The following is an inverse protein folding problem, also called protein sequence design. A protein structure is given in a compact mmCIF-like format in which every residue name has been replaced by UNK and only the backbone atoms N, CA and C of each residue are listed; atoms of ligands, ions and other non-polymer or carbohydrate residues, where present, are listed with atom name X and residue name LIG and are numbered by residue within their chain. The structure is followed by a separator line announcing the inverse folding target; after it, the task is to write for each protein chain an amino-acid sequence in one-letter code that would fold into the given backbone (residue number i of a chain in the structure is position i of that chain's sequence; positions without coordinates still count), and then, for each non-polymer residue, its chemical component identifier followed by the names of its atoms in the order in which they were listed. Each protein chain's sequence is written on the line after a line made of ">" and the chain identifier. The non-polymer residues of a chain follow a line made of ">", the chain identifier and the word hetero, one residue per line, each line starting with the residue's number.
data_IF_964894054576
#
_entry.id   IF_964894054576
#
_cell.length_a   1.000
_cell.length_b   1.000
_cell.length_c   1.000
_cell.angle_alpha   90.00
_cell.angle_beta   90.00
_cell.angle_gamma   90.00
#
_symmetry.space_group_name_H-M   'P 1'
#
loop_
_entity.id
_entity.type
_entity.pdbx_description
1 polymer ?
#
# COMPACT_ATOMS: atom_id res chain seq x y z
N UNK A 1 -7.82 -42.68 -66.67
CA UNK A 1 -7.81 -41.29 -67.85
C UNK A 1 -9.15 -40.68 -68.17
N UNK A 2 -9.00 -39.49 -68.35
CA UNK A 2 -9.58 -38.72 -69.39
C UNK A 2 -11.39 -38.70 -69.20
N UNK A 3 -11.83 -37.29 -68.58
CA UNK A 3 -11.46 -36.08 -68.94
C UNK A 3 -12.89 -35.71 -68.68
N UNK A 4 -12.36 -34.69 -67.56
CA UNK A 4 -13.68 -33.08 -67.17
C UNK A 4 -14.37 -32.98 -68.30
N UNK A 5 -15.73 -32.12 -67.76
CA UNK A 5 -16.09 -30.81 -67.77
C UNK A 5 -17.06 -30.47 -67.94
N UNK A 6 -17.86 -29.88 -66.56
CA UNK A 6 -18.82 -28.74 -66.75
C UNK A 6 -18.69 -27.25 -65.69
N UNK A 7 -18.63 -26.39 -66.88
CA UNK A 7 -18.71 -24.98 -66.17
C UNK A 7 -20.59 -24.99 -65.75
N UNK A 8 -20.41 -23.79 -64.76
CA UNK A 8 -21.47 -23.36 -64.26
C UNK A 8 -21.07 -21.81 -64.09
N UNK A 9 -21.45 -20.64 -64.75
CA UNK A 9 -21.99 -19.77 -63.83
C UNK A 9 -21.45 -17.95 -63.32
N UNK A 10 -21.66 -16.87 -63.56
CA UNK A 10 -20.75 -15.97 -63.15
C UNK A 10 -21.58 -15.30 -61.91
N UNK A 11 -20.54 -14.34 -60.97
CA UNK A 11 -20.74 -14.12 -59.71
C UNK A 11 -21.72 -12.73 -60.11
N UNK A 12 -22.41 -12.61 -58.83
CA UNK A 12 -23.07 -11.07 -58.55
C UNK A 12 -22.59 -10.13 -57.38
N UNK A 13 -22.41 -9.11 -57.38
CA UNK A 13 -22.91 -7.92 -56.24
C UNK A 13 -22.47 -8.52 -54.21
N UNK A 14 -21.41 -7.82 -54.40
CA UNK A 14 -21.20 -7.59 -52.43
C UNK A 14 -20.20 -6.83 -52.25
N UNK A 15 -20.23 -5.18 -52.69
CA UNK A 15 -19.30 -4.09 -51.29
C UNK A 15 -19.88 -4.49 -50.16
N UNK A 16 -18.54 -4.75 -49.35
CA UNK A 16 -18.27 -4.02 -48.07
C UNK A 16 -17.31 -3.66 -47.39
N UNK A 17 -17.04 -2.46 -47.15
CA UNK A 17 -16.18 -1.73 -46.93
C UNK A 17 -15.33 -1.77 -45.39
N UNK A 18 -14.11 -1.24 -45.12
CA UNK A 18 -13.61 -1.88 -44.15
C UNK A 18 -14.70 -1.06 -42.62
N UNK A 19 -15.22 -1.84 -42.04
CA UNK A 19 -15.74 -1.31 -40.75
C UNK A 19 -14.28 -0.88 -39.60
N UNK A 20 -14.42 0.29 -39.76
CA UNK A 20 -13.36 1.05 -38.48
C UNK A 20 -14.18 0.33 -37.26
N UNK A 21 -13.85 -0.35 -36.94
CA UNK A 21 -14.48 -0.67 -35.19
C UNK A 21 -14.09 -0.22 -34.72
N UNK A 22 -13.97 0.69 -33.66
CA UNK A 22 -13.41 1.71 -32.24
C UNK A 22 -14.15 0.85 -31.62
N UNK A 23 -13.18 -0.26 -31.00
CA UNK A 23 -12.75 -0.58 -29.89
C UNK A 23 -12.80 -0.05 -28.50
N UNK A 24 -13.63 0.91 -27.99
CA UNK A 24 -14.28 1.05 -26.78
C UNK A 24 -14.07 0.25 -25.54
N UNK A 25 -13.06 -0.63 -25.77
CA UNK A 25 -12.93 -2.30 -24.39
C UNK A 25 -11.57 -0.91 -23.67
N UNK A 26 -12.92 -1.18 -22.25
CA UNK A 26 -12.37 -0.34 -21.43
C UNK A 26 -11.65 -1.94 -20.93
N UNK A 27 -9.83 -1.21 -21.30
CA UNK A 27 -8.61 -2.28 -21.20
C UNK A 27 -8.71 -2.47 -19.45
N UNK A 28 -9.52 -3.36 -18.70
CA UNK A 28 -9.38 -4.15 -17.37
C UNK A 28 -8.03 -5.04 -17.90
N UNK A 29 -7.22 -4.63 -17.28
CA UNK A 29 -5.72 -5.47 -18.26
C UNK A 29 -5.42 -5.97 -16.22
N UNK A 30 -5.52 -7.35 -16.37
CA UNK A 30 -4.56 -7.93 -14.84
C UNK A 30 -3.44 -8.47 -15.03
N UNK A 31 -2.62 -8.26 -14.63
CA UNK A 31 -1.26 -8.56 -14.39
C UNK A 31 -0.86 -9.01 -12.53
N UNK A 32 0.21 -9.87 -12.76
CA UNK A 32 0.71 -10.60 -11.55
C UNK A 32 2.60 -10.42 -10.51
N UNK A 33 2.40 -9.21 -10.63
CA UNK A 33 3.91 -9.24 -10.56
C UNK A 33 4.58 -10.01 -9.41
N UNK A 34 3.59 -10.56 -8.46
CA UNK A 34 4.25 -11.24 -7.23
C UNK A 34 3.42 -12.97 -6.89
N UNK A 35 3.81 -13.99 -7.09
CA UNK A 35 3.40 -15.18 -6.93
C UNK A 35 4.49 -16.45 -5.81
N UNK A 36 3.23 -16.29 -4.76
CA UNK A 36 4.13 -17.17 -3.52
C UNK A 36 4.91 -18.31 -4.60
N UNK A 37 5.93 -18.98 -3.73
CA UNK A 37 6.64 -20.06 -4.22
C UNK A 37 7.38 -20.34 -5.13
N UNK A 38 7.55 -18.51 -5.86
CA UNK A 38 8.49 -17.99 -7.01
C UNK A 38 9.79 -17.47 -6.59
N UNK A 39 10.74 -17.15 -7.19
CA UNK A 39 12.10 -16.65 -7.32
C UNK A 39 12.90 -16.31 -6.34
N UNK A 40 12.42 -17.78 -5.10
CA UNK A 40 13.14 -17.75 -3.96
C UNK A 40 12.66 -17.22 -2.89
N UNK A 41 11.19 -17.26 -3.12
CA UNK A 41 10.44 -16.78 -1.22
C UNK A 41 9.19 -18.03 -1.32
N UNK A 42 9.44 -18.27 -0.34
CA UNK A 42 7.77 -18.86 -0.30
C UNK A 42 6.53 -17.50 0.11
N UNK A 43 6.78 -16.72 0.24
CA UNK A 43 5.68 -15.94 0.30
C UNK A 43 5.88 -14.25 -0.23
N UNK A 44 5.21 -13.86 -0.93
CA UNK A 44 5.36 -12.23 -1.25
C UNK A 44 3.89 -11.45 -0.13
N UNK A 45 4.02 -10.68 0.50
CA UNK A 45 3.00 -9.58 1.56
C UNK A 45 3.52 -8.40 1.39
N UNK A 46 2.72 -7.41 1.82
CA UNK A 46 2.61 -5.79 2.25
C UNK A 46 3.10 -5.25 0.57
N UNK A 47 2.32 -4.98 -0.23
CA UNK A 47 2.26 -4.28 -1.17
C UNK A 47 2.60 -3.26 -0.85
N UNK A 48 3.29 -2.66 -1.72
CA UNK A 48 2.88 -0.49 -1.81
C UNK A 48 3.36 -0.34 -3.18
N UNK A 49 3.12 0.58 -4.04
CA UNK A 49 3.25 1.14 -5.05
C UNK A 49 2.93 2.49 -5.74
N UNK A 50 4.00 2.93 -6.18
CA UNK A 50 4.27 4.22 -7.02
C UNK A 50 4.78 4.72 -8.23
N UNK A 51 3.78 5.45 -8.49
CA UNK A 51 4.66 5.69 -10.06
C UNK A 51 5.57 7.07 -10.26
N UNK A 52 6.56 6.59 -10.53
CA UNK A 52 8.01 7.48 -10.69
C UNK A 52 7.50 9.11 -11.65
N UNK A 53 8.47 10.01 -11.94
CA UNK A 53 7.78 10.84 -12.62
C UNK A 53 7.88 10.59 -14.96
N UNK A 54 8.83 9.65 -14.70
CA UNK A 54 8.79 9.06 -15.95
C UNK A 54 7.55 8.08 -16.58
N UNK A 55 6.81 8.03 -15.66
CA UNK A 55 5.45 7.31 -15.80
C UNK A 55 5.75 5.51 -15.19
N UNK A 56 7.13 5.26 -14.56
CA UNK A 56 7.12 3.89 -14.07
C UNK A 56 6.97 3.21 -13.17
N UNK A 57 5.87 1.82 -12.73
CA UNK A 57 5.20 1.99 -11.81
C UNK A 57 6.04 0.95 -10.89
N UNK A 58 6.44 1.16 -10.13
CA UNK A 58 7.71 0.37 -8.68
C UNK A 58 6.66 -0.06 -7.98
N UNK A 59 6.33 -1.69 -8.43
CA UNK A 59 5.94 -2.48 -7.01
C UNK A 59 7.24 -2.78 -6.28
N UNK A 60 7.05 -2.35 -4.70
CA UNK A 60 7.62 -2.98 -3.76
C UNK A 60 6.76 -4.00 -2.92
N UNK A 61 7.37 -5.07 -2.06
CA UNK A 61 6.43 -5.91 -1.22
C UNK A 61 8.04 -6.36 -0.36
N UNK A 62 7.38 -6.82 0.83
CA UNK A 62 8.36 -7.93 1.29
C UNK A 62 8.33 -9.54 0.80
N UNK A 63 9.29 -9.64 0.62
CA UNK A 63 9.94 -11.49 -0.38
C UNK A 63 10.11 -12.06 1.20
N UNK A 64 8.98 -13.22 1.73
CA UNK A 64 9.23 -13.87 2.90
C UNK A 64 10.15 -15.13 2.36
N UNK A 65 11.52 -15.17 2.90
CA UNK A 65 11.85 -16.43 2.13
C UNK A 65 11.79 -17.95 2.70
N UNK A 66 11.53 -18.23 3.50
CA UNK A 66 11.02 -19.45 3.89
C UNK A 66 9.37 -19.60 4.94
N UNK A 67 8.94 -18.80 4.70
CA UNK A 67 7.73 -19.01 5.63
C UNK A 67 6.48 -17.89 5.43
N UNK A 68 5.46 -17.64 5.57
CA UNK A 68 4.48 -16.90 5.23
C UNK A 68 4.60 -16.16 6.90
N UNK A 69 5.67 -16.13 7.52
CA UNK A 69 5.84 -15.32 8.67
C UNK A 69 6.01 -14.15 9.00
N UNK A 70 5.52 -13.15 9.94
CA UNK A 70 5.86 -11.37 10.02
C UNK A 70 7.61 -11.41 10.47
N UNK A 71 7.93 -12.42 10.72
CA UNK A 71 9.04 -12.24 11.20
C UNK A 71 10.28 -13.24 10.45
N UNK A 72 11.42 -13.05 10.35
CA UNK A 72 12.52 -14.11 10.17
C UNK A 72 13.42 -13.58 8.96
N UNK A 73 13.40 -14.17 8.12
CA UNK A 73 14.30 -13.61 7.03
C UNK A 73 13.37 -12.99 5.71
N UNK A 74 13.33 -11.95 5.87
CA UNK A 74 12.42 -11.22 5.01
C UNK A 74 13.01 -9.80 3.98
N UNK A 75 13.13 -10.17 2.98
CA UNK A 75 13.58 -8.63 2.24
C UNK A 75 12.50 -7.94 1.87
N UNK A 76 12.67 -6.87 1.62
CA UNK A 76 12.28 -5.63 0.40
C UNK A 76 12.78 -5.90 -0.87
N UNK A 77 11.55 -6.06 -1.99
CA UNK A 77 11.81 -6.41 -3.53
C UNK A 77 10.92 -5.60 -4.26
N UNK A 78 11.48 -5.57 -5.24
CA UNK A 78 10.49 -4.60 -6.23
C UNK A 78 10.64 -5.20 -7.72
N UNK A 79 9.60 -4.65 -8.28
CA UNK A 79 9.67 -5.01 -10.09
C UNK A 79 9.07 -3.93 -10.27
N UNK A 80 9.77 -3.97 -11.76
CA UNK A 80 9.40 -2.48 -12.51
C UNK A 80 8.57 -2.25 -13.22
N UNK A 81 7.71 -1.72 -13.83
CA UNK A 81 6.44 -2.23 -15.29
C UNK A 81 6.74 -0.68 -15.96
N UNK A 82 6.89 -0.73 -17.36
CA UNK A 82 7.56 0.63 -18.28
C UNK A 82 5.93 0.69 -18.99
N UNK A 83 4.66 -0.49 -18.78
CA UNK A 83 3.73 -0.24 -19.53
C UNK A 83 2.55 -0.19 -18.51
N UNK A 84 2.56 0.62 -17.89
CA UNK A 84 1.30 0.66 -16.88
C UNK A 84 0.77 -0.23 -16.04
N UNK A 85 1.59 -0.93 -15.92
CA UNK A 85 1.55 -1.90 -15.04
C UNK A 85 0.98 -3.67 -15.50
N UNK A 86 1.15 -3.43 -17.14
CA UNK A 86 1.14 -4.64 -17.87
C UNK A 86 1.42 -5.43 -17.77
N UNK A 87 2.88 -5.42 -18.24
CA UNK A 87 4.09 -6.45 -17.83
C UNK A 87 5.35 -6.14 -16.72
N UNK A 88 5.77 -7.28 -16.06
CA UNK A 88 6.81 -6.79 -14.65
C UNK A 88 8.05 -7.28 -15.26
N UNK A 89 9.15 -6.52 -15.09
CA UNK A 89 10.55 -7.04 -15.19
C UNK A 89 10.79 -7.84 -14.28
N UNK A 90 12.12 -8.47 -14.12
CA UNK A 90 12.44 -8.91 -12.99
C UNK A 90 12.72 -8.44 -11.31
N UNK A 91 12.27 -9.60 -10.86
CA UNK A 91 12.51 -9.38 -9.25
C UNK A 91 14.26 -8.63 -9.37
N UNK A 92 13.90 -7.42 -8.40
CA UNK A 92 14.95 -6.88 -8.20
C UNK A 92 15.46 -6.92 -6.05
N UNK A 93 16.17 -6.87 -5.30
CA UNK A 93 16.44 -7.05 -4.20
C UNK A 93 16.55 -5.58 -4.18
N UNK A 94 15.74 -4.78 -3.11
CA UNK A 94 15.61 -3.40 -2.88
C UNK A 94 16.82 -2.83 -1.39
N UNK A 95 16.22 -3.99 -0.63
CA UNK A 95 16.29 -3.61 0.80
C UNK A 95 16.77 -5.40 1.55
N UNK A 96 17.97 -5.98 1.92
CA UNK A 96 18.23 -7.16 2.37
C UNK A 96 19.11 -6.79 4.04
N UNK A 97 18.84 -7.47 4.84
CA UNK A 97 19.33 -7.29 6.33
C UNK A 97 19.83 -8.47 6.66
N UNK A 98 20.66 -9.12 5.86
CA UNK A 98 21.38 -10.84 5.78
C UNK A 98 20.04 -11.61 6.09
N UNK A 99 20.07 -12.65 7.11
CA UNK A 99 19.14 -13.30 6.94
C UNK A 99 18.06 -12.83 8.21
N UNK A 100 18.40 -11.54 8.50
CA UNK A 100 16.69 -10.43 9.29
C UNK A 100 15.87 -9.67 8.45
N UNK A 101 14.93 -9.57 9.07
CA UNK A 101 14.01 -8.53 8.69
C UNK A 101 14.51 -7.25 8.28
N UNK A 102 14.00 -7.29 6.48
CA UNK A 102 13.88 -5.67 6.08
C UNK A 102 12.07 -5.63 5.39
N UNK A 103 11.47 -5.11 5.86
CA UNK A 103 10.11 -5.24 5.65
C UNK A 103 9.22 -3.78 5.94
N UNK A 104 7.80 -3.64 5.89
CA UNK A 104 7.00 -2.66 5.62
C UNK A 104 7.35 -1.19 4.89
N UNK A 105 7.85 -1.69 3.70
CA UNK A 105 8.14 -0.90 2.46
C UNK A 105 7.27 0.25 2.20
N UNK A 106 7.27 1.75 2.52
CA UNK A 106 6.75 2.83 2.49
C UNK A 106 7.64 3.83 1.39
N UNK A 107 7.59 3.51 -0.17
CA UNK A 107 8.06 4.18 -0.70
C UNK A 107 7.08 5.55 -1.04
N UNK A 108 7.95 6.45 -2.03
CA UNK A 108 7.12 7.65 -2.18
C UNK A 108 8.07 8.67 -3.56
N UNK A 109 7.52 8.61 -4.17
CA UNK A 109 8.45 9.30 -5.72
C UNK A 109 7.91 10.72 -5.28
N UNK A 110 9.60 11.67 -5.36
CA UNK A 110 9.63 13.22 -4.78
C UNK A 110 8.93 14.00 -6.42
N UNK A 111 9.33 15.29 -5.59
CA UNK A 111 9.28 16.27 -7.04
C UNK A 111 10.39 16.71 -7.74
N UNK A 112 11.41 16.06 -7.62
CA UNK A 112 12.95 16.05 -7.85
C UNK A 112 12.83 14.47 -8.56
N UNK A 113 11.69 13.61 -8.63
CA UNK A 113 12.01 12.25 -9.23
C UNK A 113 12.78 11.65 -8.14
N UNK A 114 13.66 11.45 -7.68
CA UNK A 114 13.88 10.60 -6.78
C UNK A 114 12.58 10.19 -5.44
N UNK A 115 12.85 8.55 -5.85
CA UNK A 115 12.29 7.79 -5.27
C UNK A 115 12.81 7.76 -3.69
N UNK A 116 11.87 7.78 -2.77
CA UNK A 116 12.49 7.40 -0.93
C UNK A 116 12.26 5.96 -0.72
N UNK A 117 12.50 5.27 -0.26
CA UNK A 117 11.97 4.13 0.23
C UNK A 117 12.23 4.22 1.81
N UNK A 118 11.25 4.61 2.71
CA UNK A 118 11.29 4.32 4.07
C UNK A 118 10.68 2.89 4.42
N UNK A 119 11.56 1.98 5.60
CA UNK A 119 11.12 1.03 5.73
C UNK A 119 12.06 0.52 6.98
N UNK A 120 11.61 -0.56 7.46
CA UNK A 120 11.91 -1.07 8.87
C UNK A 120 12.60 -2.15 8.90
N UNK A 121 14.04 -2.53 9.55
CA UNK A 121 14.49 -3.72 10.03
C UNK A 121 14.32 -4.17 11.59
N UNK A 122 14.74 -5.57 11.58
CA UNK A 122 14.73 -5.69 12.75
C UNK A 122 15.59 -7.23 12.61
N UNK A 123 15.54 -8.10 13.98
CA UNK A 123 16.45 -8.87 13.81
C UNK A 123 15.58 -10.53 13.70
N UNK A 124 15.69 -11.36 12.80
CA UNK A 124 14.84 -12.61 12.68
C UNK A 124 14.29 -13.38 13.94
N UNK A 125 14.32 -13.24 14.65
CA UNK A 125 14.65 -13.86 15.95
C UNK A 125 13.20 -12.64 16.98
N UNK A 126 12.78 -11.43 16.23
CA UNK A 126 12.11 -10.46 17.19
C UNK A 126 10.76 -10.70 16.69
N UNK A 127 10.06 -11.67 17.29
CA UNK A 127 8.96 -11.75 16.64
C UNK A 127 7.72 -10.53 17.65
N UNK A 128 6.68 -10.27 16.72
CA UNK A 128 6.15 -9.57 17.36
C UNK A 128 5.18 -9.57 18.80
N UNK A 129 5.12 -10.61 19.07
CA UNK A 129 4.71 -11.10 20.44
C UNK A 129 6.17 -11.17 21.56
N UNK A 130 7.50 -11.01 21.07
CA UNK A 130 8.59 -11.08 21.76
C UNK A 130 8.68 -9.09 21.87
N UNK A 131 8.10 -8.90 20.59
CA UNK A 131 8.30 -7.35 20.99
C UNK A 131 7.39 -6.45 21.88
N UNK A 132 6.28 -6.59 21.52
CA UNK A 132 5.49 -6.19 22.34
C UNK A 132 5.25 -6.70 23.81
N UNK A 133 5.95 -7.76 24.40
CA UNK A 133 6.40 -7.83 25.63
C UNK A 133 7.79 -7.54 26.13
N UNK A 134 8.39 -6.45 25.36
CA UNK A 134 9.10 -5.69 25.31
C UNK A 134 10.82 -6.83 25.89
N UNK A 135 10.62 -8.27 25.40
CA UNK A 135 11.37 -8.59 25.05
C UNK A 135 12.87 -9.15 24.64
N UNK A 136 12.25 -7.87 23.45
CA UNK A 136 13.93 -7.34 22.82
C UNK A 136 14.37 -6.73 22.93
N UNK A 137 15.82 -6.28 22.80
CA UNK A 137 16.54 -5.20 22.90
C UNK A 137 16.25 -4.20 21.63
N UNK A 138 16.61 -3.22 22.18
CA UNK A 138 16.56 -1.85 21.66
C UNK A 138 17.46 -2.14 19.86
N UNK A 139 18.53 -2.80 20.25
CA UNK A 139 19.42 -2.89 18.95
C UNK A 139 18.57 -3.80 18.09
N UNK A 140 17.94 -5.14 18.48
CA UNK A 140 17.45 -6.17 17.81
C UNK A 140 16.08 -5.78 17.04
N UNK A 141 15.19 -4.77 17.81
CA UNK A 141 13.83 -4.44 17.52
C UNK A 141 13.76 -4.17 16.43
N UNK A 142 12.60 -3.48 16.28
CA UNK A 142 12.04 -2.35 15.09
C UNK A 142 12.55 -1.25 14.68
N UNK A 143 14.03 -0.92 14.07
CA UNK A 143 14.27 0.01 13.22
C UNK A 143 14.45 0.47 12.13
N UNK A 144 14.19 1.58 12.12
CA UNK A 144 13.62 2.65 10.68
C UNK A 144 14.89 3.31 10.13
N UNK A 145 14.54 2.81 8.45
CA UNK A 145 15.73 3.35 7.60
C UNK A 145 15.36 3.78 6.24
N UNK A 146 16.05 4.40 5.97
CA UNK A 146 15.57 5.28 4.61
C UNK A 146 16.46 5.12 3.02
N UNK A 147 16.51 4.81 1.88
CA UNK A 147 16.87 4.18 0.90
C UNK A 147 16.43 5.21 -0.51
N UNK A 148 17.08 5.27 -1.39
CA UNK A 148 16.89 6.16 -2.42
C UNK A 148 16.93 5.84 -3.66
N UNK A 149 16.76 6.31 -4.57
CA UNK A 149 16.84 5.74 -6.07
C UNK A 149 16.71 7.09 -7.06
N UNK A 150 17.76 7.32 -7.57
CA UNK A 150 17.65 8.85 -8.06
C UNK A 150 17.71 8.37 -10.28
N UNK A 151 17.10 6.97 -10.25
CA UNK A 151 17.38 6.57 -11.58
C UNK A 151 16.59 5.57 -12.05
N UNK A 152 15.01 6.31 -11.52
CA UNK A 152 13.78 5.60 -11.68
C UNK A 152 13.25 3.88 -11.11
N UNK A 153 14.02 3.67 -10.25
CA UNK A 153 13.97 2.59 -8.99
C UNK A 153 15.18 1.44 -9.89
N UNK A 154 15.53 1.67 -10.32
CA UNK A 154 16.96 0.68 -11.07
C UNK A 154 18.18 0.76 -10.38
N UNK A 155 18.51 1.54 -9.46
CA UNK A 155 19.45 1.44 -8.61
C UNK A 155 19.33 2.04 -7.20
N UNK A 156 19.76 1.64 -6.03
CA UNK A 156 19.74 2.35 -4.96
C UNK A 156 20.78 2.69 -4.13
N UNK A 157 20.65 3.48 -3.28
CA UNK A 157 21.64 4.08 -2.42
C UNK A 157 21.43 2.84 -0.91
N UNK A 158 23.01 3.03 -0.43
CA UNK A 158 23.42 2.49 0.94
C UNK A 158 22.05 2.95 1.32
N UNK A 159 21.55 1.98 2.51
CA UNK A 159 20.56 2.47 3.80
C UNK A 159 21.08 3.39 4.73
N UNK A 160 20.01 4.39 4.93
CA UNK A 160 20.80 5.46 6.39
C UNK A 160 19.84 5.49 6.95
N UNK A 161 20.22 4.85 8.47
CA UNK A 161 19.37 4.84 9.61
C UNK A 161 18.99 6.14 10.23
N UNK A 162 17.92 6.19 11.01
CA UNK A 162 17.13 7.52 11.04
C UNK A 162 16.40 6.95 12.18
N UNK A 163 16.41 5.87 12.79
CA UNK A 163 15.43 5.22 14.06
C UNK A 163 15.87 6.45 15.17
N UNK A 164 16.86 7.25 15.57
CA UNK A 164 16.83 8.25 16.71
C UNK A 164 15.96 9.89 16.28
N UNK A 165 15.89 9.77 15.26
CA UNK A 165 14.99 10.89 14.77
C UNK A 165 13.75 10.75 15.02
N UNK A 166 13.39 9.09 14.75
CA UNK A 166 11.61 8.72 14.67
C UNK A 166 10.89 7.70 15.33
N UNK A 167 11.94 7.55 16.29
CA UNK A 167 11.65 6.56 17.49
C UNK A 167 11.70 6.79 18.75
N UNK A 168 10.41 6.83 20.12
CA UNK A 168 11.08 7.42 20.74
C UNK A 168 11.53 5.89 21.68
N UNK A 169 12.00 6.84 22.77
CA UNK A 169 12.37 5.72 24.18
C UNK A 169 11.19 4.71 24.22
N UNK A 170 11.17 4.06 25.00
CA UNK A 170 10.04 2.57 25.15
C UNK A 170 9.49 1.99 24.15
N UNK A 171 8.78 2.71 23.20
CA UNK A 171 8.30 2.19 22.12
C UNK A 171 8.72 0.58 21.45
N UNK A 172 7.90 -0.22 21.54
CA UNK A 172 7.97 -1.31 21.35
C UNK A 172 7.89 -2.06 20.28
N UNK A 173 6.47 -2.25 19.31
CA UNK A 173 6.73 -2.73 18.28
C UNK A 173 6.64 -1.14 17.52
N UNK A 174 6.70 -1.85 16.06
CA UNK A 174 7.08 0.17 15.35
C UNK A 174 6.41 -0.82 13.85
N UNK A 175 5.89 -0.15 13.25
CA UNK A 175 5.65 -0.47 11.54
C UNK A 175 5.59 1.12 10.81
N UNK A 176 6.36 1.12 9.00
CA UNK A 176 5.70 2.41 8.36
C UNK A 176 4.39 1.79 8.11
N UNK A 177 3.37 2.94 7.52
CA UNK A 177 2.08 2.60 6.58
C UNK A 177 1.73 2.10 7.17
N UNK A 178 1.56 0.37 6.77
CA UNK A 178 2.06 -0.28 5.32
C UNK A 178 1.01 0.28 3.70
N UNK A 179 1.98 0.35 2.77
CA UNK A 179 1.86 0.95 1.39
C UNK A 179 2.34 2.07 1.15
N UNK A 180 2.12 3.30 0.34
CA UNK A 180 2.81 4.30 0.06
C UNK A 180 3.09 5.15 0.88
N UNK A 181 4.19 5.88 1.05
CA UNK A 181 3.97 7.56 1.75
C UNK A 181 3.94 8.56 0.40
N UNK A 182 3.66 9.38 1.05
CA UNK A 182 3.09 10.97 0.06
C UNK A 182 3.86 11.64 0.17
N UNK A 183 4.43 12.91 -0.56
CA UNK A 183 4.53 14.07 -0.83
C UNK A 183 3.63 15.23 -0.90
N UNK A 184 3.50 15.89 -0.08
CA UNK A 184 2.22 16.88 0.01
C UNK A 184 2.48 18.07 -1.10
N UNK A 185 1.82 18.96 -1.39
CA UNK A 185 1.89 19.91 -2.49
C UNK A 185 2.95 20.60 -1.76
N UNK A 186 3.15 20.92 -0.40
CA UNK A 186 4.11 21.99 0.38
C UNK A 186 5.80 21.51 0.00
N UNK A 187 5.76 20.44 -0.66
CA UNK A 187 7.35 19.59 -0.51
C UNK A 187 7.25 18.47 0.56
N UNK A 188 6.74 18.41 1.45
CA UNK A 188 6.87 17.88 3.24
C UNK A 188 6.21 16.06 2.04
N UNK A 189 7.26 15.36 3.08
CA UNK A 189 7.11 14.37 2.51
C UNK A 189 6.69 13.62 4.27
N UNK A 190 5.58 13.06 4.07
CA UNK A 190 4.44 12.24 5.05
C UNK A 190 4.16 10.48 5.30
N UNK A 191 5.15 10.01 6.08
CA UNK A 191 4.94 8.92 6.40
C UNK A 191 4.18 8.02 7.52
N UNK A 192 3.29 7.73 7.03
CA UNK A 192 2.30 7.64 8.29
C UNK A 192 3.24 5.54 9.12
N UNK A 193 2.52 5.48 10.47
CA UNK A 193 3.30 4.65 10.69
C UNK A 193 2.14 3.99 12.31
N UNK A 194 2.67 3.08 12.78
CA UNK A 194 2.45 3.13 14.28
C UNK A 194 3.42 2.70 14.80
N UNK A 195 3.07 2.36 16.73
CA UNK A 195 3.89 2.08 17.15
C UNK A 195 2.75 1.05 18.39
N UNK A 196 3.86 0.34 18.98
CA UNK A 196 2.93 0.09 20.87
C UNK A 196 3.71 0.83 22.05
N UNK A 197 2.89 1.39 22.92
CA UNK A 197 3.29 1.56 23.65
C UNK A 197 3.67 0.21 25.16
N UNK A 198 4.61 0.69 26.25
CA UNK A 198 4.62 -0.41 27.15
C UNK A 198 2.90 -0.45 28.37
N UNK A 199 2.66 -1.33 28.84
CA UNK A 199 1.72 -1.46 29.38
C UNK A 199 2.19 -0.58 31.28
N UNK A 200 0.93 0.40 31.30
CA UNK A 200 0.83 1.12 32.74
C UNK A 200 0.05 -0.25 33.48
N UNK A 201 0.93 -1.08 34.01
CA UNK A 201 0.48 -1.74 35.18
C UNK A 201 1.61 -3.36 34.99
N UNK A 202 0.50 -4.50 35.68
CA UNK A 202 0.74 -5.70 35.31
C UNK A 202 0.69 -6.50 34.11
N UNK A 203 0.05 -6.21 32.93
CA UNK A 203 -0.04 -6.72 31.61
C UNK A 203 0.73 -6.70 31.07
N UNK A 204 1.17 -7.88 30.49
CA UNK A 204 2.10 -8.26 29.31
C UNK A 204 2.33 -7.41 28.33
N UNK A 205 1.29 -6.58 28.04
CA UNK A 205 1.36 -5.00 26.81
C UNK A 205 1.40 -5.88 25.62
N UNK A 206 0.85 -6.93 25.36
CA UNK A 206 0.46 -7.79 24.11
C UNK A 206 -0.96 -7.03 23.54
N UNK A 207 -1.95 -6.07 24.76
CA UNK A 207 -3.20 -6.01 23.93
C UNK A 207 -3.29 -4.83 23.16
N UNK A 208 -4.39 -4.81 22.32
CA UNK A 208 -4.67 -3.94 21.28
C UNK A 208 -4.38 -2.43 21.37
N UNK A 209 -5.48 -2.20 23.19
CA UNK A 209 -5.13 -1.04 23.82
C UNK A 209 -3.86 -0.04 23.55
N UNK A 210 -2.65 -1.09 23.66
CA UNK A 210 -1.46 -0.50 23.24
C UNK A 210 -0.98 0.27 22.37
N UNK A 211 -1.60 -0.56 21.35
CA UNK A 211 -1.17 0.32 19.80
C UNK A 211 -1.87 2.05 19.71
N UNK A 212 -0.70 2.28 18.60
CA UNK A 212 -0.77 3.87 19.08
C UNK A 212 -0.17 4.36 17.69
N UNK A 213 -0.42 5.17 17.34
CA UNK A 213 0.01 6.11 15.58
C UNK A 213 0.60 7.16 16.04
N UNK A 214 1.94 7.43 15.13
CA UNK A 214 2.16 8.53 14.65
C UNK A 214 2.84 8.57 12.96
N UNK A 215 3.25 9.69 12.51
CA UNK A 215 4.02 9.45 11.29
C UNK A 215 5.26 10.35 11.80
N UNK A 216 6.11 10.41 10.40
CA UNK A 216 7.69 10.74 10.33
C UNK A 216 6.96 11.90 9.41
N UNK A 217 8.09 13.02 9.72
CA UNK A 217 7.54 14.46 8.65
C UNK A 217 8.91 14.67 7.96
N UNK A 218 9.68 14.60 6.80
CA UNK A 218 10.70 15.70 6.20
C UNK A 218 10.59 16.53 5.18
N UNK A 219 11.14 18.01 5.59
CA UNK A 219 10.74 18.79 4.73
C UNK A 219 11.90 19.72 4.09
N UNK A 220 12.65 18.26 3.64
CA UNK A 220 14.29 18.57 3.56
C UNK A 220 14.35 17.80 2.43
N UNK A 221 13.26 16.78 1.81
CA UNK A 221 13.14 15.57 0.86
C UNK A 221 13.98 14.65 1.63
N UNK A 222 14.08 13.84 2.44
CA UNK A 222 13.76 13.01 2.97
C UNK A 222 15.65 12.91 3.74
N UNK A 223 16.38 13.92 4.11
CA UNK A 223 17.67 14.41 4.49
C UNK A 223 17.79 14.30 6.13
N UNK A 224 17.04 15.16 6.38
CA UNK A 224 16.45 14.85 7.73
C UNK A 224 14.76 14.12 8.37
N UNK A 225 14.58 14.07 9.28
CA UNK A 225 13.22 13.04 9.57
C UNK A 225 13.23 13.53 11.26
N UNK A 226 11.55 13.84 11.42
CA UNK A 226 10.93 14.15 12.74
C UNK A 226 9.88 13.58 12.95
N UNK A 227 9.58 13.43 14.26
CA UNK A 227 8.16 12.90 14.64
C UNK A 227 6.90 14.08 14.55
N UNK A 228 6.09 13.79 13.83
CA UNK A 228 4.82 14.92 13.28
C UNK A 228 3.44 14.44 14.40
N UNK A 229 2.48 14.38 14.02
CA UNK A 229 1.38 13.73 15.22
C UNK A 229 2.01 12.37 16.04
N UNK A 230 1.25 12.55 17.22
CA UNK A 230 1.23 11.06 17.92
C UNK A 230 0.05 10.54 18.74
N UNK A 231 -0.60 9.68 18.20
CA UNK A 231 -1.84 9.11 18.65
C UNK A 231 -1.45 8.17 19.73
N UNK A 232 -1.27 8.55 21.14
CA UNK A 232 -1.04 7.47 22.19
C UNK A 232 -1.93 7.19 23.44
N UNK A 233 -3.57 7.52 22.78
CA UNK A 233 -4.45 6.90 23.96
C UNK A 233 -4.43 5.49 23.93
N UNK A 234 -4.50 5.05 25.14
CA UNK A 234 -4.60 3.56 25.42
C UNK A 234 -5.60 3.13 26.57
N UNK A 235 -7.16 3.54 25.77
CA UNK A 235 -8.57 4.00 26.06
C UNK A 235 -8.87 2.63 25.96
N UNK A 236 -8.55 2.14 24.77
CA UNK A 236 -9.45 1.42 24.36
C UNK A 236 -10.03 1.30 23.16
N UNK A 237 -10.62 2.38 23.25
CA UNK A 237 -12.05 3.10 22.16
C UNK A 237 -11.49 2.60 20.97
N UNK A 238 -10.59 3.29 20.30
CA UNK A 238 -9.58 3.47 19.44
C UNK A 238 -8.29 3.10 19.49
N UNK A 239 -8.12 1.76 18.63
CA UNK A 239 -6.97 1.86 18.40
C UNK A 239 -5.69 1.71 17.03
N UNK A 240 -5.06 2.61 17.38
CA UNK A 240 -3.96 3.00 16.10
C UNK A 240 -3.06 1.83 15.58
N UNK A 241 -3.51 1.55 14.41
CA UNK A 241 -2.63 0.68 13.65
C UNK A 241 -1.96 0.92 12.00
N UNK A 242 -1.78 -0.07 11.69
CA UNK A 242 -1.64 0.36 9.71
C UNK A 242 -2.56 1.62 9.39
N UNK A 243 -1.55 2.56 9.20
CA UNK A 243 -2.56 3.65 8.62
C UNK A 243 -1.81 4.03 7.22
N UNK A 244 -2.31 4.77 6.50
CA UNK A 244 -2.60 5.58 5.14
C UNK A 244 -3.30 6.92 5.23
N UNK A 245 -2.43 7.78 4.52
CA UNK A 245 -2.96 9.08 4.21
C UNK A 245 -2.97 9.68 2.81
N UNK A 246 -3.90 10.61 2.49
CA UNK A 246 -3.93 11.47 1.76
C UNK A 246 -4.24 12.85 1.12
N UNK A 247 -3.54 13.67 0.66
CA UNK A 247 -3.91 14.87 0.69
C UNK A 247 -5.22 15.58 -0.32
N UNK A 248 -5.87 16.42 0.93
CA UNK A 248 -7.11 16.27 0.25
C UNK A 248 -6.90 17.67 -0.68
N UNK A 249 -7.95 18.37 -1.00
CA UNK A 249 -7.92 19.32 -2.48
C UNK A 249 -7.48 21.01 -1.82
N UNK A 250 -8.24 20.56 -0.43
CA UNK A 250 -7.87 21.85 0.25
C UNK A 250 -6.83 21.72 1.24
N UNK A 251 -5.57 21.32 0.98
CA UNK A 251 -4.36 21.17 1.67
C UNK A 251 -4.66 20.16 2.81
N UNK A 252 -5.87 19.86 3.49
CA UNK A 252 -5.94 19.01 4.62
C UNK A 252 -5.28 17.51 4.42
N UNK A 253 -4.52 17.08 5.31
CA UNK A 253 -4.29 15.77 4.92
C UNK A 253 -5.08 14.77 6.33
N UNK A 254 -5.49 13.75 5.07
CA UNK A 254 -6.37 12.89 5.53
C UNK A 254 -5.90 11.55 6.21
N UNK A 255 -6.01 11.16 7.22
CA UNK A 255 -5.54 9.93 7.62
C UNK A 255 -6.41 8.79 8.02
N UNK A 256 -6.65 7.71 8.01
CA UNK A 256 -7.31 6.55 8.11
C UNK A 256 -6.38 5.53 8.28
N UNK A 257 -6.48 4.84 9.44
CA UNK A 257 -6.19 3.73 10.40
C UNK A 257 -6.73 2.56 10.20
N UNK A 258 -6.52 1.14 10.34
CA UNK A 258 -6.45 -0.15 10.79
C UNK A 258 -6.78 0.36 12.36
N UNK A 259 -8.41 -0.06 12.71
CA UNK A 259 -8.49 -0.23 13.88
C UNK A 259 -9.26 -1.47 14.35
N UNK A 260 -8.47 -2.08 15.32
CA UNK A 260 -8.76 -3.41 16.58
C UNK A 260 -9.48 -2.88 17.57
N UNK A 261 -10.78 -2.79 17.54
CA UNK A 261 -11.37 -2.69 18.45
C UNK A 261 -12.78 -2.86 19.20
N UNK A 262 -13.35 -2.34 20.37
CA UNK A 262 -15.23 -2.15 19.94
C UNK A 262 -15.15 -1.26 19.95
N UNK A 263 -15.15 -0.45 19.28
CA UNK A 263 -15.93 0.69 18.49
C UNK A 263 -16.59 -0.09 17.10
N UNK A 264 -17.73 1.09 16.65
CA UNK A 264 -18.12 0.53 15.72
C UNK A 264 -17.33 0.64 14.34
N UNK A 265 -17.28 -0.96 13.61
CA UNK A 265 -16.11 -0.82 12.24
C UNK A 265 -14.37 -1.12 12.41
N UNK A 266 -13.82 -1.32 11.35
CA UNK A 266 -12.48 -1.45 11.82
C UNK A 266 -11.65 -0.67 10.95
N UNK A 267 -11.95 0.60 11.13
CA UNK A 267 -11.70 1.91 10.37
C UNK A 267 -11.58 3.25 11.37
N UNK A 268 -10.64 4.00 11.75
CA UNK A 268 -10.81 5.17 12.25
C UNK A 268 -10.22 5.82 11.18
N UNK A 269 -10.90 7.42 11.36
CA UNK A 269 -9.83 8.32 10.69
C UNK A 269 -9.36 9.90 11.47
N UNK A 270 -8.51 10.50 11.14
CA UNK A 270 -8.11 11.90 11.82
C UNK A 270 -7.58 13.09 10.49
N UNK A 271 -7.89 14.16 10.84
CA UNK A 271 -7.07 15.15 9.77
C UNK A 271 -6.56 16.00 10.40
N UNK A 272 -5.29 16.14 9.55
CA UNK A 272 -4.25 17.58 9.79
C UNK A 272 -4.51 18.61 8.80
N UNK A 273 -4.39 20.03 9.44
CA UNK A 273 -3.94 21.04 9.05
C UNK A 273 -2.63 21.88 8.22
N UNK A 274 -1.24 21.27 9.14
CA UNK A 274 -0.22 21.68 8.87
C UNK A 274 0.42 20.86 8.79
N UNK A 275 0.36 19.91 7.60
CA UNK A 275 0.96 19.00 6.72
C UNK A 275 1.39 17.79 8.01
N UNK A 276 0.71 17.34 8.68
CA UNK A 276 0.77 15.90 9.34
C UNK A 276 1.44 16.25 10.89
N UNK A 277 1.96 17.60 11.53
CA UNK A 277 2.49 17.80 12.46
C UNK A 277 1.19 17.71 13.53
N UNK A 278 0.32 17.69 13.25
CA UNK A 278 -0.77 17.97 14.84
C UNK A 278 -1.90 17.26 14.33
N UNK A 279 -2.72 16.28 14.82
CA UNK A 279 -4.20 16.27 14.18
C UNK A 279 -5.25 17.26 14.64
N UNK A 280 -6.03 17.76 14.65
CA UNK A 280 -6.97 18.73 14.36
C UNK A 280 -7.85 18.11 15.76
N UNK A 281 -8.25 16.65 15.68
CA UNK A 281 -8.82 15.76 16.98
C UNK A 281 -8.33 13.98 16.33
N UNK A 282 -8.19 13.46 17.74
CA UNK A 282 -7.69 12.47 17.75
C UNK A 282 -8.98 11.18 16.82
N UNK A 283 -8.47 10.29 16.61
CA UNK A 283 -8.89 9.46 15.33
C UNK A 283 -10.33 8.78 15.77
N UNK A 284 -10.77 8.73 14.95
CA UNK A 284 -12.38 8.77 15.43
C UNK A 284 -12.85 7.15 14.52
N UNK A 285 -13.79 6.85 14.71
CA UNK A 285 -14.48 5.48 14.17
C UNK A 285 -14.83 6.00 12.78
N UNK A 286 -14.62 5.13 11.70
CA UNK A 286 -15.15 5.94 10.53
C UNK A 286 -16.07 4.62 10.21
N UNK A 287 -17.61 4.67 10.60
CA UNK A 287 -18.34 3.77 10.10
C UNK A 287 -18.68 3.73 9.14
N UNK A 288 -18.73 4.64 7.76
CA UNK A 288 -19.00 4.45 6.26
C UNK A 288 -17.63 3.43 5.34
N UNK A 289 -16.73 2.89 6.66
CA UNK A 289 -15.74 2.13 6.08
C UNK A 289 -15.41 0.78 6.24
N UNK A 290 -17.27 -0.21 6.02
CA UNK A 290 -17.45 -1.57 6.65
C UNK A 290 -15.88 -2.79 6.10
N UNK A 291 -14.80 -2.77 7.35
CA UNK A 291 -13.87 -3.49 6.34
C UNK A 291 -13.82 -5.09 7.56
N UNK A 292 -13.13 -5.93 7.52
CA UNK A 292 -12.36 -6.40 8.13
C UNK A 292 -11.15 -6.10 8.92
N UNK A 293 -10.56 -6.75 10.48
CA UNK A 293 -9.26 -6.13 10.30
C UNK A 293 -8.08 -5.97 9.75
N UNK A 294 -8.10 -5.49 8.51
CA UNK A 294 -7.05 -5.23 8.06
C UNK A 294 -6.51 -4.07 7.24
N UNK A 295 -5.25 -3.79 6.64
CA UNK A 295 -4.26 -2.82 6.24
C UNK A 295 -5.75 -1.52 4.66
N UNK A 296 -5.38 -0.92 4.32
CA UNK A 296 -6.04 -0.49 3.37
C UNK A 296 -5.44 0.89 2.66
N UNK A 297 -6.02 1.43 1.28
CA UNK A 297 -4.70 2.19 1.29
C UNK A 297 -5.82 3.55 0.49
N UNK A 298 -5.16 4.92 0.83
CA UNK A 298 -5.76 5.97 0.00
C UNK A 298 -5.18 6.51 -1.16
N UNK A 299 -5.71 7.19 -1.97
CA UNK A 299 -5.44 7.91 -3.20
C UNK A 299 -6.53 9.00 -3.63
N UNK A 300 -6.06 10.38 -3.57
CA UNK A 300 -6.65 11.61 -3.85
C UNK A 300 -6.26 11.54 -5.28
N UNK A 301 -7.74 11.56 -6.49
CA UNK A 301 -7.08 11.64 -7.72
C UNK A 301 -7.26 13.25 -8.32
N UNK A 302 -7.98 14.20 -7.65
CA UNK A 302 -7.50 15.50 -8.17
C UNK A 302 -8.29 15.88 -9.30
N UNK A 303 -8.22 15.23 -10.43
CA UNK A 303 -9.10 14.82 -11.54
C UNK A 303 -9.74 13.68 -11.68
N UNK A 304 -10.43 13.24 -12.05
CA UNK A 304 -12.17 14.03 -10.96
C UNK A 304 -11.38 13.95 -9.71
N UNK A 305 -12.23 15.54 -8.67
CA UNK A 305 -11.87 15.91 -7.06
C UNK A 305 -12.66 13.86 -6.76
N UNK A 306 -11.71 13.08 -6.17
CA UNK A 306 -12.13 11.61 -5.75
C UNK A 306 -11.24 11.49 -5.12
N UNK A 307 -11.58 11.25 -3.70
CA UNK A 307 -11.17 10.20 -2.80
C UNK A 307 -11.33 9.02 -2.77
N UNK A 308 -10.04 8.46 -2.82
CA UNK A 308 -10.43 6.51 -3.14
C UNK A 308 -9.75 6.15 -1.98
N UNK A 309 -10.31 5.08 -1.59
CA UNK A 309 -9.96 3.99 -0.15
C UNK A 309 -10.22 2.61 -1.01
N UNK A 310 -8.69 1.27 -1.04
CA UNK A 310 -8.86 0.61 -1.41
C UNK A 310 -8.70 -0.33 0.20
N UNK A 311 -9.80 -2.07 -0.29
CA UNK A 311 -9.24 -2.64 0.74
C UNK A 311 -10.55 -3.78 1.09
N UNK A 312 -10.56 -4.99 1.46
CA UNK A 312 -11.61 -5.64 1.45
C UNK A 312 -13.21 -4.98 2.19
N UNK A 313 -13.96 -5.77 1.20
CA UNK A 313 -15.51 -5.20 1.81
C UNK A 313 -16.18 -6.11 2.93
N UNK A 314 -16.00 -7.62 2.41
CA UNK A 314 -16.65 -8.06 3.39
C UNK A 314 -16.12 -7.64 5.33
N UNK A 315 -17.14 -8.07 5.94
CA UNK A 315 -17.01 -7.10 7.48
C UNK A 315 -15.92 -7.69 7.88
N UNK A 316 -16.20 -8.92 8.05
CA UNK A 316 -15.43 -10.62 8.64
C UNK A 316 -14.56 -11.02 8.27
N UNK A 317 -14.26 -11.19 7.16
CA UNK A 317 -12.98 -12.26 6.00
C UNK A 317 -12.57 -11.06 5.35
N UNK A 318 -11.06 -11.28 5.22
CA UNK A 318 -10.26 -10.70 3.93
C UNK A 318 -10.59 -11.23 2.88
N UNK A 319 -12.05 -10.85 2.03
CA UNK A 319 -12.23 -10.66 0.65
C UNK A 319 -12.86 -9.92 0.33
N UNK A 320 -13.20 -9.89 -0.82
CA UNK A 320 -14.21 -8.58 -1.92
C UNK A 320 -13.55 -7.56 -1.68
N UNK A 321 -12.35 -7.39 -2.40
CA UNK A 321 -11.70 -6.47 -2.54
C UNK A 321 -12.44 -5.01 -3.60
N UNK A 322 -12.14 -3.87 -2.90
CA UNK A 322 -13.13 -3.42 -2.82
C UNK A 322 -13.03 -1.51 -3.16
N UNK A 323 -12.84 -0.98 -4.08
CA UNK A 323 -12.73 0.18 -4.21
C UNK A 323 -13.85 1.17 -4.02
N UNK A 324 -13.81 2.05 -2.43
CA UNK A 324 -14.96 3.00 -2.13
C UNK A 324 -14.38 4.61 -2.66
N UNK A 325 -15.28 5.33 -2.42
CA UNK A 325 -14.84 6.73 -3.26
C UNK A 325 -15.80 7.60 -2.13
N UNK A 326 -15.21 8.66 -2.29
CA UNK A 326 -15.66 9.92 -1.18
C UNK A 326 -15.15 11.29 -2.28
N UNK A 327 -16.26 11.87 -2.36
CA UNK A 327 -16.53 13.66 -3.02
C UNK A 327 -16.76 14.45 -2.12
N UNK A 328 -16.78 14.20 -0.78
CA UNK A 328 -16.72 14.95 0.35
C UNK A 328 -15.49 14.91 1.41
N UNK A 329 -14.39 14.47 0.99
CA UNK A 329 -13.32 14.95 1.49
C UNK A 329 -13.11 13.85 2.63
N UNK A 330 -13.68 12.37 2.43
CA UNK A 330 -13.67 11.14 3.21
C UNK A 330 -14.61 11.73 4.30
N UNK A 331 -15.68 11.99 4.55
CA UNK A 331 -16.59 12.47 5.49
C UNK A 331 -17.84 10.96 5.28
N UNK A 332 -18.47 10.99 3.54
CA UNK A 332 -18.91 9.65 3.26
C UNK A 332 -18.61 8.77 2.27
N UNK A 333 -18.63 8.06 2.57
CA UNK A 333 -17.83 7.10 1.31
C UNK A 333 -19.13 5.88 0.67
N UNK A 334 -19.01 5.40 -0.59
CA UNK A 334 -19.59 4.53 -1.41
C UNK A 334 -19.00 3.21 -1.84
N UNK A 335 -19.21 2.83 -2.12
CA UNK A 335 -18.53 1.73 -2.89
C UNK A 335 -18.80 1.96 -4.61
N UNK A 336 -17.23 2.00 -5.16
CA UNK A 336 -17.48 2.28 -6.53
C UNK A 336 -17.04 1.46 -7.28
N UNK A 337 -16.21 0.42 -7.25
CA UNK A 337 -15.77 -1.04 -7.74
C UNK A 337 -15.61 -1.87 -6.86
N UNK A 338 -16.07 -2.82 -6.87
CA UNK A 338 -16.16 -4.26 -6.25
C UNK A 338 -15.27 -5.18 -7.57
N UNK A 339 -14.12 -5.75 -6.84
CA UNK A 339 -13.07 -5.81 -8.25
C UNK A 339 -12.71 -7.74 -8.45
N UNK A 340 -13.11 -8.09 -7.22
CA UNK A 340 -13.94 -9.60 -7.18
C UNK A 340 -14.74 -9.86 -6.11
N UNK A 341 -14.82 -11.08 -5.97
CA UNK A 341 -15.47 -12.07 -5.22
C UNK A 341 -14.22 -12.81 -4.79
N UNK A 342 -13.10 -12.46 -4.40
CA UNK A 342 -11.99 -13.87 -4.27
C UNK A 342 -11.53 -13.04 -2.43
N UNK A 343 -10.65 -14.02 -2.05
CA UNK A 343 -9.92 -13.40 -0.69
C UNK A 343 -8.96 -12.90 -1.13
N UNK A 344 -8.95 -11.63 -0.31
CA UNK A 344 -8.53 -10.26 -0.72
C UNK A 344 -7.99 -9.52 0.54
N UNK A 345 -6.31 -9.14 0.53
CA UNK A 345 -6.30 -8.59 1.95
C UNK A 345 -5.13 -7.21 1.54
N UNK A 346 -4.32 -7.08 1.85
CA UNK A 346 -3.46 -5.35 1.47
C UNK A 346 -3.50 -4.95 0.64
N UNK A 347 -3.43 -3.57 0.19
CA UNK A 347 -3.81 -3.00 -0.80
C UNK A 347 -3.41 -2.00 -0.99
N UNK A 348 -2.75 -1.46 -2.43
CA UNK A 348 -2.27 -0.16 -2.54
C UNK A 348 -2.33 0.44 -3.93
N UNK A 349 -2.92 2.21 -4.02
CA UNK A 349 -3.47 2.30 -4.86
C UNK A 349 -2.46 3.26 -5.57
N UNK A 350 -2.44 3.52 -6.83
CA UNK A 350 -1.24 4.66 -7.59
C UNK A 350 -2.36 5.24 -8.77
N UNK A 351 -2.20 6.67 -8.92
CA UNK A 351 -2.69 7.11 -10.49
C UNK A 351 -1.50 6.49 -11.73
N UNK A 352 -2.08 5.74 -12.67
CA UNK A 352 -1.23 5.04 -13.93
C UNK A 352 -0.73 6.35 -14.51
N UNK A 353 -2.10 6.85 -14.85
CA UNK A 353 -2.38 8.17 -16.15
C UNK A 353 -3.91 8.89 -15.97
N UNK A 354 -4.00 10.00 -16.38
CA UNK A 354 -5.00 10.70 -16.42
C UNK A 354 -6.72 10.02 -16.70
N UNK A 355 -6.55 8.57 -17.06
CA UNK A 355 -7.70 7.34 -17.42
C UNK A 355 -7.49 6.57 -16.41
N UNK A 356 -6.79 5.91 -15.68
CA UNK A 356 -6.07 4.61 -15.20
C UNK A 356 -5.61 5.07 -13.80
N UNK A 357 -6.63 3.99 -12.50
CA UNK A 357 -5.65 3.99 -11.68
C UNK A 357 -5.36 2.30 -11.45
N UNK A 358 -4.28 2.63 -10.41
CA UNK A 358 -3.72 1.04 -10.59
C UNK A 358 -3.74 0.35 -9.24
N UNK A 359 -4.33 -0.73 -9.31
CA UNK A 359 -4.36 -1.27 -7.76
C UNK A 359 -3.81 -2.85 -7.48
N UNK A 360 -2.56 -2.31 -6.81
CA UNK A 360 -1.88 -3.81 -6.64
C UNK A 360 -2.44 -4.28 -4.91
N UNK A 361 -2.80 -5.47 -5.23
CA UNK A 361 -3.31 -6.07 -3.74
C UNK A 361 -2.95 -7.86 -3.71
N UNK A 362 -2.99 -8.28 -2.54
CA UNK A 362 -2.61 -9.57 -2.41
C UNK A 362 -4.38 -9.96 -2.22
N UNK A 363 -4.49 -11.52 -2.74
CA UNK A 363 -5.44 -12.70 -3.48
C UNK A 363 -4.74 -13.57 -3.93
N UNK A 364 -6.11 -14.31 -4.40
CA UNK A 364 -5.69 -15.40 -4.63
C UNK A 364 -6.91 -16.43 -4.71
N UNK A 365 -7.00 -17.72 -5.16
CA UNK A 365 -8.46 -18.82 -5.34
C UNK A 365 -8.54 -19.03 -4.48
N UNK A 366 -8.14 -19.23 -3.39
CA UNK A 366 -8.26 -20.16 -2.43
C UNK A 366 -7.55 -19.37 -0.60
N UNK A 367 -6.50 -18.65 -1.02
CA UNK A 367 -6.05 -17.81 -0.06
C UNK A 367 -5.85 -16.46 -0.37
N UNK A 368 -5.81 -15.06 0.12
CA UNK A 368 -5.41 -14.50 -0.10
C UNK A 368 -3.90 -14.38 -0.27
N UNK A 369 -3.14 -14.92 0.11
CA UNK A 369 -1.48 -14.38 -0.12
C UNK A 369 -0.85 -15.62 -1.12
N UNK A 370 -1.63 -15.94 -1.78
CA UNK A 370 -0.89 -16.73 -2.87
C UNK A 370 -0.52 -15.55 -4.49
N UNK A 371 -0.93 -14.40 -4.40
CA UNK A 371 -0.29 -13.91 -5.62
C UNK A 371 -0.76 -12.07 -5.29
N UNK A 372 0.04 -11.35 -5.32
CA UNK A 372 0.00 -9.87 -5.50
C UNK A 372 -0.26 -9.61 -6.75
N UNK A 373 -1.13 -9.50 -6.93
CA UNK A 373 -2.24 -8.83 -8.46
C UNK A 373 -1.78 -7.55 -8.49
N UNK A 374 -1.90 -6.79 -9.44
CA UNK A 374 -2.27 -5.46 -10.32
C UNK A 374 -3.34 -5.39 -11.39
N UNK A 375 -4.24 -4.77 -10.83
CA UNK A 375 -5.36 -4.49 -11.87
C UNK A 375 -5.21 -2.69 -12.37
N UNK A 376 -5.82 -2.55 -13.40
CA UNK A 376 -5.97 -1.11 -14.15
C UNK A 376 -7.17 -0.91 -14.43
N UNK A 377 -7.28 0.24 -13.37
CA UNK A 377 -9.13 0.43 -13.21
C UNK A 377 -9.82 1.53 -14.29
N UNK A 378 -10.14 1.61 -14.74
CA UNK A 378 -10.88 3.12 -15.59
C UNK A 378 -10.97 3.76 -14.50
N UNK A 379 -10.77 5.23 -14.67
CA UNK A 379 -11.39 6.45 -14.09
C UNK A 379 -12.83 6.54 -13.79
N UNK A 380 -13.61 6.18 -15.27
CA UNK A 380 -14.93 6.13 -15.02
C UNK A 380 -15.84 5.40 -14.36
N UNK A 381 -15.36 4.30 -13.86
CA UNK A 381 -15.37 3.02 -13.22
C UNK A 381 -15.95 3.69 -11.68
N UNK A 382 -14.79 4.49 -11.65
CA UNK A 382 -14.75 5.32 -10.35
C UNK A 382 -15.18 6.44 -9.55
N UNK A 383 -15.68 7.39 -10.29
CA UNK A 383 -16.70 8.22 -10.31
C UNK A 383 -18.06 8.23 -10.02
#
# INVERSE_FOLDING_TARGET
>A
MTQSSAETGPGTDGTTGPGTGTATGTDTAVSVPFRAGREGYASFRIPAVVATRTGTLLAFCEGRVGSARDHGHIDIVLKRSADGGRTWGPLQVVANNGTNLAGNPAPVTLDTGRVLLVHVRSAAAATEDALLRGKVKAADGRRVWVQHSDDDGRTWSAPKEITAQVKKAGWRWYATTPGHALQLGSGRVVVPGNHTLPPTGTDNGTEAKYNSGHCLLSDDRGATWYLGYLDENTNGYVNVNETTAAELPDGRVYFNTRNDSPSPGNRADAHSLDGGRTLVKPFRPQAGLVTPVVQGSLLQLRDPDLLLYSGPADPDLRALMTVRASADGGTTWRSALTVDGLPAAYSDLVRVDTTTVGLLYETGDFGAYETITFRRLPVTALG
#
